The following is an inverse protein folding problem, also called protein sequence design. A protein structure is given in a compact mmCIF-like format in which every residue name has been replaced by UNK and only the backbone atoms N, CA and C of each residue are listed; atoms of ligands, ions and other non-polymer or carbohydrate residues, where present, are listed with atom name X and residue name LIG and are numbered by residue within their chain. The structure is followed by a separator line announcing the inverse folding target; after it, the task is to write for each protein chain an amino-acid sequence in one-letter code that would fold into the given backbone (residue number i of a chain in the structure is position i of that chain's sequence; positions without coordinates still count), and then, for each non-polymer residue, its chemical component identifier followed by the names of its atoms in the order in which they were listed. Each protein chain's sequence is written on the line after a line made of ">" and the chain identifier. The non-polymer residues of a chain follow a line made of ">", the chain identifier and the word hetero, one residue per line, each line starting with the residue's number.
data_IF_697396896027
#
_entry.id   IF_697396896027
#
_cell.length_a   1.000
_cell.length_b   1.000
_cell.length_c   1.000
_cell.angle_alpha   90.00
_cell.angle_beta   90.00
_cell.angle_gamma   90.00
#
_symmetry.space_group_name_H-M   'P 1'
#
loop_
_entity.id
_entity.type
_entity.pdbx_description
1 polymer ?
#
# COMPACT_ATOMS: atom_id res chain seq x y z
N UNK A 1 -13.66 42.02 51.02
CA UNK A 1 -13.10 40.93 50.08
C UNK A 1 -14.03 40.29 49.49
N UNK A 2 -14.14 40.75 47.75
CA UNK A 2 -15.09 40.23 46.78
C UNK A 2 -13.85 40.20 46.19
N UNK A 3 -14.37 38.71 45.11
CA UNK A 3 -13.92 38.19 43.92
C UNK A 3 -13.08 37.03 43.81
N UNK A 4 -13.20 36.00 44.15
CA UNK A 4 -12.68 34.53 43.62
C UNK A 4 -13.57 33.99 42.66
N UNK A 5 -14.34 34.39 41.65
CA UNK A 5 -15.33 34.14 40.94
C UNK A 5 -15.27 34.77 39.50
N UNK A 6 -15.57 33.18 38.40
CA UNK A 6 -15.16 33.54 37.50
C UNK A 6 -13.60 32.91 36.75
N UNK A 7 -13.10 32.33 36.68
CA UNK A 7 -12.36 31.91 35.54
C UNK A 7 -12.21 30.44 34.87
N UNK A 8 -13.16 29.59 35.41
CA UNK A 8 -13.71 28.30 35.46
C UNK A 8 -14.29 28.14 33.71
N UNK A 9 -14.68 29.06 33.11
CA UNK A 9 -15.28 28.71 31.80
C UNK A 9 -14.01 29.15 30.58
N UNK A 10 -13.78 30.10 30.24
CA UNK A 10 -12.56 30.60 29.74
C UNK A 10 -11.42 29.57 29.69
N UNK A 11 -11.13 28.68 30.34
CA UNK A 11 -9.66 28.14 30.85
C UNK A 11 -10.32 26.73 29.90
N UNK A 12 -11.51 26.23 30.44
CA UNK A 12 -12.18 25.02 30.25
C UNK A 12 -12.50 25.19 28.50
N UNK A 13 -12.96 26.11 28.35
CA UNK A 13 -13.53 26.50 26.14
C UNK A 13 -11.95 26.30 26.09
N UNK A 14 -10.74 27.38 26.16
CA UNK A 14 -9.36 26.92 25.74
C UNK A 14 -9.02 25.99 25.61
N UNK A 15 -8.82 24.81 26.41
CA UNK A 15 -9.01 23.22 26.60
C UNK A 15 -9.29 22.65 25.68
N UNK A 16 -10.48 22.57 25.07
CA UNK A 16 -11.17 22.30 24.44
C UNK A 16 -11.26 22.74 23.37
N UNK A 17 -10.55 23.24 22.68
CA UNK A 17 -10.52 23.96 21.50
C UNK A 17 -9.50 23.31 21.29
N UNK A 18 -8.07 23.42 21.98
CA UNK A 18 -6.70 23.02 21.93
C UNK A 18 -6.93 21.64 21.49
N UNK A 19 -7.92 20.81 22.24
CA UNK A 19 -7.78 19.27 22.43
C UNK A 19 -8.59 18.69 20.61
N UNK A 20 -9.46 19.87 20.43
CA UNK A 20 -9.94 19.31 19.00
C UNK A 20 -8.84 19.91 17.79
N UNK A 21 -8.28 20.71 18.05
CA UNK A 21 -7.16 20.98 17.09
C UNK A 21 -6.06 20.12 17.07
N UNK A 22 -5.82 20.35 18.60
CA UNK A 22 -4.82 18.41 17.96
C UNK A 22 -5.23 17.46 17.88
N UNK A 23 -6.63 16.80 17.90
CA UNK A 23 -6.93 15.87 17.12
C UNK A 23 -7.23 15.82 15.82
N UNK A 24 -7.99 17.06 15.24
CA UNK A 24 -7.83 17.43 13.57
C UNK A 24 -6.09 17.32 13.23
N UNK A 25 -5.20 17.91 13.41
CA UNK A 25 -3.91 18.22 13.18
C UNK A 25 -3.62 16.48 13.62
N UNK A 26 -3.92 15.37 14.07
CA UNK A 26 -3.14 14.34 14.31
C UNK A 26 -4.11 13.49 13.05
N UNK A 27 -5.32 13.81 13.28
CA UNK A 27 -6.24 13.14 11.88
C UNK A 27 -5.21 13.47 10.71
N UNK A 28 -5.21 14.99 10.36
CA UNK A 28 -4.64 15.66 8.83
C UNK A 28 -3.58 14.80 8.47
N UNK A 29 -2.69 14.75 9.85
CA UNK A 29 -1.49 13.94 9.47
C UNK A 29 -1.43 12.53 9.05
N UNK A 30 -2.40 12.08 10.09
CA UNK A 30 -2.54 10.26 9.48
C UNK A 30 -3.29 10.12 8.08
N UNK A 31 -3.96 11.01 7.87
CA UNK A 31 -5.03 11.02 6.64
C UNK A 31 -3.85 11.42 5.00
N UNK A 32 -2.53 12.00 5.59
CA UNK A 32 -1.82 12.69 4.28
C UNK A 32 -0.85 11.60 3.97
N UNK A 33 -0.53 10.70 5.41
CA UNK A 33 0.24 10.00 5.31
C UNK A 33 -0.31 8.85 5.12
N UNK A 34 -1.31 8.51 5.15
CA UNK A 34 -1.82 6.96 4.80
C UNK A 34 -2.44 6.99 3.09
N UNK A 35 -3.16 8.25 2.87
CA UNK A 35 -3.68 8.08 1.51
C UNK A 35 -2.29 8.49 0.04
N UNK A 36 -1.39 8.99 1.08
CA UNK A 36 -0.30 9.38 -0.26
C UNK A 36 0.06 8.54 -0.62
N UNK A 37 0.84 7.30 0.21
CA UNK A 37 1.29 5.92 0.10
C UNK A 37 0.34 4.92 -0.65
N UNK A 38 -0.81 5.03 -0.37
CA UNK A 38 -1.64 4.13 -0.77
C UNK A 38 -2.31 4.43 -2.25
N UNK A 39 -2.41 5.83 -2.82
CA UNK A 39 -2.21 6.09 -4.37
C UNK A 39 -0.97 6.04 -5.08
N UNK A 40 0.12 5.85 -4.16
CA UNK A 40 1.14 6.00 -5.13
C UNK A 40 1.12 3.94 -5.38
N UNK A 41 0.71 3.40 -4.79
CA UNK A 41 1.20 1.70 -4.79
C UNK A 41 0.09 1.44 -5.73
N UNK A 42 -1.23 2.18 -5.55
CA UNK A 42 -2.23 1.37 -6.91
C UNK A 42 -2.02 2.58 -7.93
N UNK A 43 -1.07 3.63 -7.81
CA UNK A 43 -0.46 3.56 -9.34
C UNK A 43 0.42 3.27 -10.05
N UNK A 44 1.27 2.95 -9.12
CA UNK A 44 2.52 1.60 -9.38
C UNK A 44 1.88 0.44 -9.98
N UNK A 45 0.76 -0.23 -9.57
CA UNK A 45 0.28 -1.42 -9.80
C UNK A 45 -0.82 -1.18 -11.17
N UNK A 46 -1.52 -0.23 -11.48
CA UNK A 46 -1.79 0.48 -12.45
C UNK A 46 -1.33 0.63 -13.39
N UNK A 47 0.15 0.96 -13.85
CA UNK A 47 1.07 1.53 -14.90
C UNK A 47 1.69 0.89 -14.66
N UNK A 48 2.35 -0.56 -13.83
CA UNK A 48 3.20 -1.91 -14.32
C UNK A 48 1.79 -2.66 -15.81
N UNK A 49 0.80 -3.23 -15.11
CA UNK A 49 -0.14 -3.81 -15.80
C UNK A 49 -0.39 -2.85 -17.22
N UNK A 50 -0.33 -1.50 -16.99
CA UNK A 50 -0.28 -0.85 -18.52
C UNK A 50 1.01 -1.22 -19.43
N UNK A 51 1.84 -1.48 -18.87
CA UNK A 51 3.36 -1.12 -19.11
C UNK A 51 3.66 -2.74 -19.93
N UNK A 52 2.76 -3.87 -19.77
CA UNK A 52 3.15 -5.16 -20.22
C UNK A 52 2.71 -5.59 -21.69
N UNK A 53 4.16 -5.81 -22.13
CA UNK A 53 3.72 -6.23 -23.55
C UNK A 53 4.12 -7.97 -24.02
N UNK A 54 3.87 -8.27 -25.11
CA UNK A 54 4.37 -10.12 -25.11
C UNK A 54 6.13 -9.49 -25.64
N UNK A 55 6.56 -10.77 -25.18
CA UNK A 55 8.02 -10.70 -25.15
C UNK A 55 8.74 -10.12 -23.59
N UNK A 56 7.95 -9.84 -22.49
CA UNK A 56 8.63 -9.27 -21.97
C UNK A 56 8.42 -10.13 -20.48
N UNK A 57 9.55 -10.33 -19.78
CA UNK A 57 9.96 -11.31 -18.70
C UNK A 57 9.47 -10.67 -17.15
N UNK A 58 8.69 -11.82 -17.23
CA UNK A 58 7.76 -10.63 -15.48
C UNK A 58 8.12 -11.87 -14.56
N UNK A 59 7.82 -11.38 -12.97
CA UNK A 59 7.74 -12.35 -12.11
C UNK A 59 6.44 -12.37 -11.70
N UNK A 60 5.62 -13.29 -11.31
CA UNK A 60 4.26 -13.65 -10.83
C UNK A 60 4.63 -13.19 -9.03
N UNK A 61 3.01 -13.25 -8.65
CA UNK A 61 3.08 -13.16 -7.12
C UNK A 61 3.32 -14.36 -6.37
N UNK A 62 3.34 -15.52 -7.21
CA UNK A 62 3.67 -16.77 -6.53
C UNK A 62 5.41 -16.69 -6.84
N UNK A 63 6.05 -15.80 -7.16
CA UNK A 63 7.52 -16.32 -7.80
C UNK A 63 7.90 -16.58 -9.05
N UNK A 64 6.90 -17.07 -9.84
CA UNK A 64 6.90 -18.03 -11.37
C UNK A 64 7.83 -16.83 -12.52
N UNK A 65 8.68 -17.40 -12.93
CA UNK A 65 9.26 -16.35 -13.89
C UNK A 65 8.81 -17.01 -15.28
N UNK A 66 8.60 -16.15 -16.06
CA UNK A 66 8.04 -16.33 -17.86
C UNK A 66 8.18 -15.02 -18.68
N UNK A 67 8.00 -15.79 -19.75
CA UNK A 67 8.06 -14.39 -20.93
C UNK A 67 6.83 -14.49 -21.23
N UNK A 68 5.85 -13.36 -21.31
CA UNK A 68 4.43 -13.05 -21.84
C UNK A 68 4.57 -13.28 -22.91
N UNK A 69 3.96 -14.57 -23.64
CA UNK A 69 3.16 -15.05 -25.22
C UNK A 69 2.10 -14.29 -25.48
N UNK A 70 1.22 -14.36 -25.01
CA UNK A 70 0.01 -13.39 -25.37
C UNK A 70 -0.42 -12.98 -23.87
N UNK A 71 -1.62 -11.28 -24.02
CA UNK A 71 -1.93 -11.16 -22.98
C UNK A 71 -3.46 -10.65 -23.54
N UNK A 72 -4.71 -11.18 -22.80
CA UNK A 72 -5.65 -11.31 -23.08
C UNK A 72 -6.08 -9.79 -21.67
N UNK A 73 -7.58 -9.42 -21.62
CA UNK A 73 -8.24 -8.47 -21.07
C UNK A 73 -8.07 -9.13 -19.42
N UNK A 74 -8.62 -10.16 -19.21
CA UNK A 74 -8.52 -10.79 -17.60
C UNK A 74 -7.11 -11.43 -17.52
N UNK A 75 -6.61 -12.08 -18.37
CA UNK A 75 -5.38 -13.21 -18.77
C UNK A 75 -3.63 -12.90 -19.11
N UNK A 76 -3.07 -13.54 -19.20
CA UNK A 76 -1.49 -13.44 -19.34
C UNK A 76 -1.26 -14.83 -20.14
N UNK A 77 -0.73 -15.00 -21.09
CA UNK A 77 0.03 -16.44 -21.24
C UNK A 77 1.39 -16.15 -21.29
N UNK A 78 2.10 -17.03 -20.31
CA UNK A 78 3.53 -17.29 -19.94
C UNK A 78 4.01 -18.31 -20.98
N UNK A 79 4.78 -18.13 -21.68
CA UNK A 79 5.91 -19.12 -21.73
C UNK A 79 6.96 -19.44 -20.85
N UNK A 80 7.23 -21.26 -20.88
CA UNK A 80 7.77 -21.29 -19.74
C UNK A 80 8.85 -22.29 -20.33
N UNK A 81 10.04 -22.45 -20.27
CA UNK A 81 11.10 -23.28 -20.69
C UNK A 81 11.12 -24.72 -21.05
N UNK A 82 10.43 -25.06 -22.17
CA UNK A 82 10.21 -26.74 -22.00
C UNK A 82 9.65 -27.44 -20.86
N UNK A 83 8.91 -26.99 -20.06
CA UNK A 83 8.14 -27.30 -19.26
C UNK A 83 8.83 -27.36 -17.46
N UNK A 84 9.89 -26.77 -17.58
CA UNK A 84 10.94 -26.06 -16.25
C UNK A 84 10.17 -24.81 -15.92
N UNK A 85 9.85 -24.77 -15.68
CA UNK A 85 9.33 -23.60 -14.12
C UNK A 85 10.43 -22.86 -13.77
N UNK A 86 10.93 -21.65 -13.68
CA UNK A 86 11.72 -21.21 -13.32
C UNK A 86 11.00 -20.06 -11.97
N UNK A 87 11.25 -20.53 -10.60
CA UNK A 87 10.93 -20.08 -9.39
C UNK A 87 11.74 -18.98 -8.88
N UNK A 88 11.39 -18.06 -8.18
CA UNK A 88 12.47 -16.85 -7.36
C UNK A 88 12.53 -17.66 -6.09
N UNK A 89 13.81 -17.54 -6.07
CA UNK A 89 14.20 -18.35 -4.17
C UNK A 89 13.66 -17.78 -3.18
N UNK A 90 13.12 -16.71 -3.37
CA UNK A 90 12.49 -15.98 -1.85
C UNK A 90 10.98 -16.31 -2.09
N UNK A 91 10.53 -17.06 -3.39
CA UNK A 91 8.59 -17.90 -2.95
C UNK A 91 9.01 -19.15 -2.87
N UNK A 92 10.54 -19.62 -1.93
CA UNK A 92 10.78 -21.30 -1.69
C UNK A 92 9.98 -21.39 0.15
N UNK A 93 9.53 -21.72 0.07
CA UNK A 93 8.60 -21.74 1.85
C UNK A 93 9.35 -22.76 2.45
N UNK A 94 9.42 -23.46 1.98
CA UNK A 94 10.39 -25.11 3.16
C UNK A 94 10.86 -25.90 1.96
N UNK A 95 11.88 -26.55 3.06
CA UNK A 95 12.57 -27.71 1.97
C UNK A 95 12.24 -29.11 2.87
N UNK A 96 11.33 -29.70 2.29
CA UNK A 96 10.88 -30.87 2.52
C UNK A 96 11.65 -31.96 2.55
N UNK A 97 12.22 -32.76 3.38
CA UNK A 97 12.99 -33.81 3.60
C UNK A 97 11.93 -35.22 3.26
N UNK A 98 12.54 -35.98 2.84
CA UNK A 98 11.60 -37.89 2.24
C UNK A 98 12.72 -38.34 3.53
#
# INVERSE_FOLDING_TARGET
>A
MIAYAQTGTETTTQSMITLVVMLVAFAAIFYFLLIRPQRRHQKEHRDLLGSLKRGDRVVTAGGILGTIEDISEDSVLLAVEDGKIRLSKGSIVDKVRK
#
